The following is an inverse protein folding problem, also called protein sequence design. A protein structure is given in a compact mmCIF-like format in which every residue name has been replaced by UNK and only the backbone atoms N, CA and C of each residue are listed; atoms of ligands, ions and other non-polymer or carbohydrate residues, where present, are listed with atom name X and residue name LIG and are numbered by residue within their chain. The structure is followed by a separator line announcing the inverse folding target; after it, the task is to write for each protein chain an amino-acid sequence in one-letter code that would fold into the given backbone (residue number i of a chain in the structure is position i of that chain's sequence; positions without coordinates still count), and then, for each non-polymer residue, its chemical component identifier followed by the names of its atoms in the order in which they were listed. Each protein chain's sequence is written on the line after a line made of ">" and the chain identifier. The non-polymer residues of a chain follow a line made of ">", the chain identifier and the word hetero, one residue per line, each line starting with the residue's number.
data_IF_841364393071
#
_entry.id   IF_841364393071
#
_cell.length_a   1.000
_cell.length_b   1.000
_cell.length_c   1.000
_cell.angle_alpha   90.00
_cell.angle_beta   90.00
_cell.angle_gamma   90.00
#
_symmetry.space_group_name_H-M   'P 1'
#
loop_
_entity.id
_entity.type
_entity.pdbx_description
1 polymer ?
#
# COMPACT_ATOMS: atom_id res chain seq x y z
N UNK A 1 -4.32 21.83 -4.72
CA UNK A 1 -3.78 20.51 -5.68
C UNK A 1 -2.59 20.01 -5.02
N UNK A 2 -2.90 19.97 -3.50
CA UNK A 2 -1.77 19.31 -2.88
C UNK A 2 -2.12 18.88 -1.24
N UNK A 3 -2.76 17.75 -1.05
CA UNK A 3 -2.86 16.70 0.32
C UNK A 3 -3.57 15.04 -0.11
N UNK A 4 -2.49 14.90 -1.09
CA UNK A 4 -2.24 13.47 -0.80
C UNK A 4 -0.92 12.76 -0.49
N UNK A 5 0.42 13.68 -0.67
CA UNK A 5 1.43 13.72 0.06
C UNK A 5 1.55 13.69 2.04
N UNK A 6 0.42 14.54 2.33
CA UNK A 6 0.15 14.42 3.85
C UNK A 6 -0.90 14.31 4.43
N UNK A 7 -1.82 14.00 4.22
CA UNK A 7 -2.54 13.26 4.46
C UNK A 7 -3.03 11.57 4.26
N UNK A 8 -2.81 10.66 4.85
CA UNK A 8 -2.54 8.94 3.77
C UNK A 8 -3.86 8.42 3.48
N UNK A 9 -4.41 8.42 2.63
CA UNK A 9 -5.84 7.70 2.51
C UNK A 9 -6.14 7.06 3.19
N UNK A 10 -5.07 6.01 3.51
CA UNK A 10 -5.37 5.09 4.87
C UNK A 10 -5.76 5.30 5.76
N UNK A 11 -5.45 6.64 6.31
CA UNK A 11 -5.67 7.28 7.75
C UNK A 11 -7.35 7.19 7.66
N UNK A 12 -7.62 7.65 7.13
CA UNK A 12 -9.19 8.05 7.04
C UNK A 12 -10.04 6.52 7.20
N UNK A 13 -9.42 5.57 6.96
CA UNK A 13 -10.52 4.52 6.84
C UNK A 13 -9.92 3.80 8.40
N UNK A 14 -8.63 4.01 8.59
CA UNK A 14 -7.86 3.68 9.68
C UNK A 14 -9.18 4.36 11.10
N UNK A 15 -8.84 5.52 10.59
CA UNK A 15 -9.92 6.02 11.96
C UNK A 15 -10.93 5.41 12.33
N UNK A 16 -12.30 4.73 11.31
CA UNK A 16 -13.06 3.90 11.55
C UNK A 16 -13.14 2.39 12.03
N UNK A 17 -11.90 2.12 11.99
CA UNK A 17 -11.43 0.42 13.09
C UNK A 17 -10.76 0.67 14.11
N UNK A 18 -9.91 1.72 14.30
CA UNK A 18 -9.40 2.29 15.66
C UNK A 18 -9.40 3.20 16.15
N UNK A 19 -9.84 2.92 18.10
CA UNK A 19 -10.41 3.73 18.93
C UNK A 19 -8.85 5.62 18.71
N UNK A 20 -10.20 6.39 18.75
CA UNK A 20 -9.62 7.73 18.75
C UNK A 20 -8.31 8.21 19.28
N UNK A 21 -7.96 7.45 20.39
CA UNK A 21 -6.92 7.54 21.97
C UNK A 21 -5.63 7.22 20.66
N UNK A 22 -5.63 6.28 19.86
CA UNK A 22 -4.35 6.07 19.14
C UNK A 22 -3.83 6.61 17.73
N UNK A 23 -5.22 7.35 17.40
CA UNK A 23 -5.20 8.25 16.24
C UNK A 23 -3.40 9.26 15.84
N UNK A 24 -3.28 9.92 16.78
CA UNK A 24 -2.00 10.62 17.33
C UNK A 24 -0.59 9.86 17.78
N UNK A 25 -0.74 8.61 17.77
CA UNK A 25 0.63 7.88 18.00
C UNK A 25 1.48 8.08 16.91
N UNK A 26 2.47 7.97 16.94
CA UNK A 26 3.75 8.19 16.59
C UNK A 26 3.66 7.23 15.56
N UNK A 27 3.29 5.59 15.84
CA UNK A 27 3.11 3.91 15.73
C UNK A 27 1.81 4.60 14.46
N UNK A 28 0.78 5.01 14.12
CA UNK A 28 -0.37 5.09 13.87
C UNK A 28 0.36 5.71 12.36
N UNK A 29 0.68 7.24 12.53
CA UNK A 29 0.95 7.78 11.75
C UNK A 29 2.29 7.50 10.78
N UNK A 30 3.34 6.52 11.28
CA UNK A 30 4.37 6.12 10.51
C UNK A 30 3.62 4.55 9.80
N UNK A 31 2.82 3.94 10.36
CA UNK A 31 2.23 2.89 9.39
C UNK A 31 1.51 3.62 7.94
N UNK A 32 0.73 4.36 8.24
CA UNK A 32 0.14 5.12 7.48
C UNK A 32 0.91 5.95 6.16
N UNK A 33 1.92 6.47 6.19
CA UNK A 33 2.73 7.07 5.77
C UNK A 33 4.00 5.75 5.39
N UNK A 34 4.12 4.37 5.53
CA UNK A 34 4.65 3.37 5.32
C UNK A 34 3.16 2.63 4.16
N UNK A 35 2.49 2.12 4.19
CA UNK A 35 1.09 1.78 3.58
C UNK A 35 0.83 3.17 2.22
N UNK A 36 0.75 4.58 2.40
CA UNK A 36 0.67 4.98 1.35
C UNK A 36 1.95 4.80 0.19
N UNK A 37 3.04 4.91 1.31
CA UNK A 37 4.60 4.84 0.10
C UNK A 37 4.44 3.59 -0.35
N UNK A 38 3.70 2.00 -0.01
CA UNK A 38 3.88 1.10 -0.40
C UNK A 38 3.16 0.82 -1.81
N UNK A 39 1.80 1.43 -1.33
CA UNK A 39 0.47 1.72 -2.40
C UNK A 39 1.10 2.55 -4.00
N UNK A 40 2.04 3.32 -3.64
CA UNK A 40 2.35 4.53 -4.59
C UNK A 40 3.53 3.65 -5.43
N UNK A 41 4.39 2.74 -4.56
CA UNK A 41 5.31 2.01 -5.24
C UNK A 41 4.31 0.87 -6.40
N UNK A 42 3.35 0.47 -5.60
CA UNK A 42 2.82 -0.39 -6.19
C UNK A 42 2.21 -0.39 -7.91
N UNK A 43 1.25 1.67 -7.56
CA UNK A 43 0.88 2.17 -9.05
C UNK A 43 1.97 2.58 -10.01
N UNK A 44 2.78 2.58 -9.21
CA UNK A 44 4.20 3.37 -10.28
C UNK A 44 5.11 1.89 -11.02
N UNK A 45 5.12 0.62 -9.87
CA UNK A 45 5.19 -0.84 -10.78
C UNK A 45 4.29 -0.84 -11.94
N UNK A 46 2.97 -1.19 -11.65
CA UNK A 46 2.21 -1.60 -12.50
C UNK A 46 1.61 -0.44 -13.46
N UNK A 47 2.20 0.75 -13.57
CA UNK A 47 2.34 1.64 -14.95
C UNK A 47 3.70 1.11 -15.78
N UNK A 48 4.51 0.93 -15.05
CA UNK A 48 5.61 0.91 -15.72
C UNK A 48 5.51 -0.42 -16.46
N UNK A 49 4.85 -1.56 -15.92
CA UNK A 49 4.33 -3.01 -16.90
C UNK A 49 3.51 -2.64 -17.43
N UNK A 50 2.51 -1.91 -17.41
CA UNK A 50 1.84 -1.83 -18.26
C UNK A 50 2.29 -0.59 -19.98
N UNK A 51 3.31 -0.12 -19.95
CA UNK A 51 3.83 0.60 -20.32
C UNK A 51 5.00 -0.06 -21.16
N UNK A 52 5.50 -0.89 -20.91
CA UNK A 52 6.57 -1.91 -21.23
C UNK A 52 5.53 -3.65 -22.13
N UNK A 53 4.25 -3.81 -21.82
CA UNK A 53 3.50 -4.36 -22.53
C UNK A 53 3.23 -4.33 -23.90
N UNK A 54 2.96 -2.70 -24.07
CA UNK A 54 2.76 -1.89 -25.38
C UNK A 54 3.94 -2.31 -26.56
N UNK A 55 4.85 -2.46 -25.52
CA UNK A 55 6.25 -2.68 -26.41
C UNK A 55 6.76 -4.16 -26.83
N UNK A 56 6.05 -4.97 -25.83
CA UNK A 56 6.11 -6.70 -25.80
C UNK A 56 4.96 -7.07 -26.58
N UNK A 57 4.94 -7.47 -28.05
CA UNK A 57 4.31 -8.92 -28.58
C UNK A 57 3.53 -10.16 -28.33
N UNK A 58 4.87 -10.54 -27.52
CA UNK A 58 4.82 -11.77 -27.16
C UNK A 58 4.74 -12.20 -25.40
N UNK A 59 3.76 -12.38 -24.50
CA UNK A 59 4.04 -12.32 -23.02
C UNK A 59 3.29 -11.16 -22.36
N UNK A 60 1.84 -10.58 -23.51
CA UNK A 60 1.51 -9.22 -22.71
C UNK A 60 0.24 -9.76 -21.47
N UNK A 61 0.11 -10.92 -21.99
CA UNK A 61 -1.07 -11.93 -20.17
C UNK A 61 -0.25 -11.45 -19.11
N UNK A 62 0.75 -11.72 -19.21
CA UNK A 62 1.73 -11.95 -17.87
C UNK A 62 1.92 -10.17 -17.64
N UNK A 63 2.29 -9.56 -18.03
CA UNK A 63 2.63 -8.22 -17.64
C UNK A 63 1.22 -7.42 -17.35
N UNK A 64 -0.13 -7.75 -18.07
CA UNK A 64 -1.03 -6.89 -17.80
C UNK A 64 -1.76 -7.78 -16.93
N UNK A 65 -2.25 -8.86 -16.53
CA UNK A 65 -2.58 -9.43 -15.72
C UNK A 65 -1.91 -10.07 -14.45
N UNK A 66 -1.44 -11.17 -14.47
CA UNK A 66 -0.35 -11.91 -13.48
C UNK A 66 0.17 -11.26 -12.93
N UNK A 67 1.15 -10.52 -13.21
CA UNK A 67 2.15 -9.24 -12.20
C UNK A 67 1.50 -8.32 -11.52
N UNK A 68 0.25 -7.56 -12.22
CA UNK A 68 -0.33 -6.24 -11.03
C UNK A 68 -1.28 -7.14 -10.13
N UNK A 69 -2.11 -8.38 -10.51
CA UNK A 69 -2.42 -9.10 -9.51
C UNK A 69 -1.42 -9.61 -8.42
N UNK A 70 -0.72 -10.40 -8.72
CA UNK A 70 0.23 -10.93 -7.60
C UNK A 70 0.70 -9.57 -6.91
N UNK A 71 1.03 -8.55 -7.37
CA UNK A 71 1.51 -7.27 -6.44
C UNK A 71 0.21 -6.74 -6.03
N UNK A 72 -1.02 -6.33 -6.27
CA UNK A 72 -1.99 -6.40 -5.82
C UNK A 72 -2.26 -7.34 -4.17
N UNK A 73 -2.39 -8.62 -4.73
CA UNK A 73 -2.87 -9.84 -3.50
C UNK A 73 -1.64 -9.31 -2.60
N UNK A 74 0.05 -9.17 -2.62
CA UNK A 74 0.70 -8.86 -1.96
C UNK A 74 0.95 -7.85 -1.16
N UNK A 75 -0.02 -6.75 -1.52
CA UNK A 75 0.35 -5.15 -1.40
C UNK A 75 -1.08 -5.68 -0.09
N UNK A 76 -2.14 -6.11 -0.64
CA UNK A 76 -3.02 -6.29 0.74
C UNK A 76 -2.80 -7.06 1.63
N UNK A 77 -2.00 -8.42 1.80
CA UNK A 77 -1.56 -9.21 3.00
C UNK A 77 -0.49 -8.22 3.78
N UNK A 78 0.22 -7.34 2.84
CA UNK A 78 1.02 -6.47 3.96
C UNK A 78 0.48 -5.56 4.33
N UNK A 79 -1.07 -4.73 3.62
CA UNK A 79 -1.53 -3.52 4.87
C UNK A 79 -2.40 -4.75 6.01
N UNK A 80 -2.75 -5.89 5.74
CA UNK A 80 -3.45 -6.55 6.72
C UNK A 80 -2.06 -7.38 7.99
N UNK A 81 -0.66 -7.54 7.41
CA UNK A 81 0.14 -8.19 8.46
C UNK A 81 1.22 -6.94 9.61
N UNK A 82 1.22 -5.95 8.09
CA UNK A 82 2.23 -4.60 9.15
C UNK A 82 1.70 -4.10 10.27
N UNK A 83 0.30 -4.13 10.49
CA UNK A 83 0.25 -3.53 11.88
C UNK A 83 -0.04 -4.39 12.72
N UNK A 84 -0.19 -5.84 12.80
CA UNK A 84 -0.46 -6.69 13.52
C UNK A 84 1.02 -6.99 14.03
N UNK A 85 2.30 -6.85 13.10
CA UNK A 85 3.90 -6.79 13.49
C UNK A 85 4.09 -6.18 13.96
N UNK A 86 3.87 -4.77 13.64
CA UNK A 86 4.29 -4.11 14.56
C UNK A 86 3.67 -3.51 15.85
N UNK A 87 2.50 -4.00 16.14
CA UNK A 87 1.63 -3.80 17.32
C UNK A 87 2.21 -5.23 18.27
N UNK A 88 3.10 -6.20 17.93
CA UNK A 88 3.68 -7.12 18.23
C UNK A 88 4.76 -6.46 18.91
N UNK A 89 5.86 -5.97 18.21
CA UNK A 89 6.84 -5.18 18.21
C UNK A 89 6.88 -4.28 19.40
N UNK A 90 6.32 -3.67 19.69
CA UNK A 90 5.59 -2.44 20.41
C UNK A 90 5.26 -3.36 21.53
N UNK A 91 4.71 -4.79 22.20
CA UNK A 91 4.57 -4.96 23.13
C UNK A 91 5.66 -6.08 24.06
N UNK A 92 6.70 -6.23 23.64
CA UNK A 92 7.85 -6.95 23.80
C UNK A 92 8.69 -5.67 24.57
#
# INVERSE_FOLDING_TARGET
>A
LGSLAFTPFTEQYARESVPRQYWDTPLFRRTNRVLTAMWGGVFLVTALLGLLALHVRSGSDWLNWVIPIALLVSAIRFTKWYPAHVRAQARG
#
